data_IF_951342269913
#
_entry.id   IF_951342269913
#
_cell.length_a   1.000
_cell.length_b   1.000
_cell.length_c   1.000
_cell.angle_alpha   90.00
_cell.angle_beta   90.00
_cell.angle_gamma   90.00
#
_symmetry.space_group_name_H-M   'P 1'
#
loop_
_entity.id
_entity.type
_entity.pdbx_description
1 polymer ?
#
# COMPACT_ATOMS: atom_id res chain seq x y z
N UNK A 1 -5.37 -3.60 -17.63
CA UNK A 1 -4.59 -5.41 -17.10
C UNK A 1 -5.79 -5.27 -16.02
N UNK A 2 -6.42 -6.80 -15.81
CA UNK A 2 -7.10 -7.21 -15.09
C UNK A 2 -6.42 -7.29 -13.87
N UNK A 3 -6.96 -7.34 -12.75
CA UNK A 3 -6.36 -7.36 -11.21
C UNK A 3 -5.70 -9.07 -10.97
N UNK A 4 -6.81 -9.98 -11.19
CA UNK A 4 -6.41 -11.23 -11.07
C UNK A 4 -5.10 -11.90 -12.25
N UNK A 5 -5.10 -11.11 -13.08
CA UNK A 5 -3.77 -11.54 -14.08
C UNK A 5 -2.19 -10.93 -13.36
N UNK A 6 -2.50 -9.36 -12.64
CA UNK A 6 -1.72 -8.99 -12.14
C UNK A 6 -1.31 -10.04 -10.92
N UNK A 7 -2.12 -9.99 -9.77
CA UNK A 7 -2.03 -10.55 -9.04
C UNK A 7 -1.35 -12.15 -8.97
N UNK A 8 -1.45 -12.90 -10.10
CA UNK A 8 -1.25 -14.15 -10.16
C UNK A 8 0.49 -13.56 -10.90
N UNK A 9 0.79 -13.24 -12.03
CA UNK A 9 2.24 -12.58 -12.13
C UNK A 9 2.77 -12.50 -10.90
N UNK A 10 2.36 -11.38 -9.85
CA UNK A 10 2.77 -10.69 -8.41
C UNK A 10 3.62 -12.26 -7.76
N UNK A 11 2.41 -13.55 -7.80
CA UNK A 11 2.57 -14.80 -7.15
C UNK A 11 3.81 -15.51 -7.79
N UNK A 12 3.55 -15.56 -9.10
CA UNK A 12 4.20 -16.30 -10.16
C UNK A 12 5.98 -15.69 -9.48
N UNK A 13 6.35 -14.37 -9.83
CA UNK A 13 7.09 -14.05 -9.53
C UNK A 13 7.97 -14.21 -8.16
N UNK A 14 7.08 -13.52 -7.17
CA UNK A 14 7.54 -14.11 -5.75
C UNK A 14 7.97 -15.32 -5.49
N UNK A 15 6.67 -16.52 -5.97
CA UNK A 15 7.03 -17.63 -5.63
C UNK A 15 8.81 -17.85 -6.08
N UNK A 16 9.04 -18.03 -7.68
CA UNK A 16 10.12 -18.01 -8.21
C UNK A 16 11.54 -17.35 -7.26
N UNK A 17 11.13 -16.14 -6.73
CA UNK A 17 12.20 -15.41 -5.78
C UNK A 17 12.28 -16.53 -4.54
N UNK A 18 11.43 -16.73 -4.01
CA UNK A 18 11.94 -17.70 -2.79
C UNK A 18 12.63 -18.94 -3.58
N UNK A 19 12.37 -19.99 -4.17
CA UNK A 19 12.53 -21.14 -4.91
C UNK A 19 14.31 -20.77 -5.37
N UNK A 20 14.62 -19.40 -5.60
CA UNK A 20 15.36 -19.30 -5.95
C UNK A 20 16.57 -19.03 -5.53
N UNK A 21 16.23 -18.64 -3.92
CA UNK A 21 16.84 -17.98 -2.59
C UNK A 21 16.91 -16.45 -3.34
N UNK A 22 16.29 -15.97 -3.66
CA UNK A 22 16.38 -14.31 -4.82
C UNK A 22 14.97 -13.18 -4.20
N UNK A 23 14.42 -13.63 -2.69
CA UNK A 23 14.01 -12.86 -2.33
C UNK A 23 14.61 -11.40 -2.08
N UNK A 24 13.59 -10.55 -1.67
CA UNK A 24 14.18 -8.99 -2.03
C UNK A 24 13.56 -9.00 -0.25
N UNK A 25 15.27 -8.56 1.04
CA UNK A 25 14.74 -8.37 2.26
C UNK A 25 14.91 -7.32 2.17
N UNK A 26 14.10 -6.59 3.23
CA UNK A 26 13.92 -5.31 3.78
C UNK A 26 14.97 -4.73 4.40
N UNK A 27 16.77 -4.67 4.55
CA UNK A 27 17.31 -4.22 5.19
C UNK A 27 16.53 -3.41 6.67
N UNK A 28 16.29 -2.26 6.53
CA UNK A 28 15.80 -1.26 7.24
C UNK A 28 14.83 -1.74 8.45
N UNK A 29 14.09 -2.80 8.19
CA UNK A 29 13.21 -3.69 9.16
C UNK A 29 14.06 -4.25 10.22
N UNK A 30 15.24 -4.38 10.05
CA UNK A 30 16.24 -5.35 11.22
C UNK A 30 16.88 -4.09 11.83
N UNK A 31 16.76 -2.85 11.45
CA UNK A 31 17.28 -1.45 12.15
C UNK A 31 16.17 -0.49 12.04
N UNK A 32 14.55 -0.25 12.24
CA UNK A 32 13.82 0.52 11.96
C UNK A 32 14.09 1.87 13.02
N UNK A 33 14.86 1.86 13.66
CA UNK A 33 15.23 3.08 14.45
C UNK A 33 16.16 4.28 13.78
N UNK A 34 16.67 3.77 12.41
CA UNK A 34 17.59 4.18 11.49
C UNK A 34 16.86 4.58 10.65
N UNK A 35 15.71 3.84 10.40
CA UNK A 35 15.04 4.34 8.96
C UNK A 35 14.34 5.27 8.77
N UNK A 36 15.54 7.21 8.50
CA UNK A 36 14.90 8.20 8.32
C UNK A 36 13.97 8.58 7.57
N UNK A 37 13.66 7.49 6.40
CA UNK A 37 12.83 8.10 5.25
C UNK A 37 11.57 8.00 5.43
N UNK A 38 10.79 8.91 4.90
CA UNK A 38 9.47 9.30 5.38
C UNK A 38 8.72 9.83 4.27
N UNK A 39 7.66 9.91 3.82
CA UNK A 39 7.41 9.85 2.48
C UNK A 39 5.16 10.51 2.49
N UNK A 40 4.48 10.81 2.20
CA UNK A 40 3.13 11.03 2.12
C UNK A 40 2.54 10.25 1.00
N UNK A 41 1.41 9.49 1.99
CA UNK A 41 0.91 8.06 1.24
C UNK A 41 -1.03 8.27 1.74
N UNK A 42 -1.86 8.49 0.53
CA UNK A 42 -2.97 8.12 0.80
C UNK A 42 -3.23 6.56 1.10
N UNK A 43 -3.98 6.41 2.34
CA UNK A 43 -4.44 4.98 2.47
C UNK A 43 -5.62 5.09 3.14
N UNK A 44 -6.28 4.14 3.22
CA UNK A 44 -7.70 3.21 3.51
C UNK A 44 -7.53 2.57 4.85
N UNK A 45 -8.08 2.71 5.82
CA UNK A 45 -7.86 1.86 6.90
C UNK A 45 -8.86 0.85 6.57
N UNK A 46 -8.48 -0.30 7.63
CA UNK A 46 -9.08 -1.41 7.12
C UNK A 46 -10.01 -1.64 8.62
N UNK A 47 -11.75 -2.17 8.25
CA UNK A 47 -12.14 -2.78 9.23
C UNK A 47 -11.91 -3.20 10.71
N UNK A 48 -12.05 -3.40 11.62
CA UNK A 48 -11.89 -4.11 12.95
C UNK A 48 -11.62 -6.17 12.26
N UNK A 49 -12.93 -6.02 11.81
CA UNK A 49 -12.80 -7.47 11.78
C UNK A 49 -12.59 -8.07 10.64
N UNK A 50 -11.78 -6.97 9.14
CA UNK A 50 -11.23 -7.91 8.52
C UNK A 50 -9.70 -7.60 8.75
N UNK A 51 -9.20 -6.72 9.69
CA UNK A 51 -7.86 -6.92 10.45
C UNK A 51 -7.35 -8.06 11.28
N UNK A 52 -8.54 -8.23 12.13
CA UNK A 52 -8.95 -9.59 12.51
C UNK A 52 -8.59 -11.04 12.22
N UNK A 53 -9.02 -11.05 10.49
CA UNK A 53 -9.06 -12.15 9.94
C UNK A 53 -7.77 -12.43 9.57
N UNK A 54 -6.97 -11.30 8.79
CA UNK A 54 -5.79 -11.07 8.43
C UNK A 54 -4.76 -11.44 9.59
N UNK A 55 -4.99 -10.80 10.71
CA UNK A 55 -3.96 -11.24 11.64
C UNK A 55 -4.12 -12.84 12.57
N UNK A 56 -4.85 -13.17 12.21
CA UNK A 56 -5.74 -14.93 12.36
C UNK A 56 -4.12 -15.60 11.01
N UNK A 57 -4.72 -15.34 10.03
CA UNK A 57 -3.71 -15.40 9.07
C UNK A 57 -2.25 -15.90 9.17
N UNK A 58 -1.44 -14.78 9.67
CA UNK A 58 -0.48 -14.23 9.64
C UNK A 58 0.28 -14.89 11.07
N UNK A 59 -0.81 -15.24 12.50
CA UNK A 59 -0.12 -15.84 13.44
C UNK A 59 0.33 -17.55 12.95
N UNK A 60 -0.91 -17.81 12.33
CA UNK A 60 -0.77 -19.31 11.57
C UNK A 60 0.95 -19.17 10.77
N UNK A 61 1.12 -18.38 10.08
CA UNK A 61 2.64 -18.06 9.35
C UNK A 61 3.34 -17.85 10.54
N UNK A 62 3.79 -17.18 11.47
CA UNK A 62 4.59 -16.78 12.79
C UNK A 62 4.61 -18.08 13.21
N UNK A 63 3.56 -19.43 13.44
CA UNK A 63 3.81 -20.37 14.27
C UNK A 63 4.99 -21.21 13.59
N UNK A 64 4.92 -21.38 12.27
CA UNK A 64 5.95 -22.05 10.94
C UNK A 64 7.50 -21.16 11.15
N UNK A 65 7.11 -19.88 10.91
CA UNK A 65 8.65 -18.99 10.22
C UNK A 65 8.45 -17.79 11.66
N UNK A 66 8.65 -18.12 12.98
CA UNK A 66 8.41 -16.99 13.61
C UNK A 66 9.99 -15.78 13.93
N UNK A 67 10.37 -16.04 12.87
CA UNK A 67 11.55 -15.11 12.53
C UNK A 67 11.12 -13.67 11.72
N UNK A 68 10.29 -14.75 11.11
CA UNK A 68 9.59 -13.07 10.22
C UNK A 68 8.98 -12.46 11.08
N UNK A 69 9.63 -11.23 10.01
CA UNK A 69 8.24 -9.30 10.38
C UNK A 69 7.14 -9.44 9.95
N UNK A 70 6.53 -9.22 11.08
CA UNK A 70 4.84 -8.76 10.71
C UNK A 70 4.18 -7.90 11.17
N UNK A 71 3.64 -7.07 10.21
CA UNK A 71 3.25 -5.99 10.53
C UNK A 71 1.82 -5.49 11.70
N UNK A 72 2.33 -4.83 12.85
CA UNK A 72 0.85 -4.97 13.59
C UNK A 72 -0.26 -4.60 13.11
N UNK A 73 -1.39 -5.01 13.73
CA UNK A 73 -3.18 -4.67 13.09
C UNK A 73 -3.52 -2.86 12.45
N UNK A 74 -2.20 -1.94 13.58
CA UNK A 74 -2.74 -0.85 13.23
C UNK A 74 -2.03 -0.14 11.99
N UNK A 75 -0.57 -1.08 11.85
CA UNK A 75 -0.22 -0.88 10.41
C UNK A 75 -0.98 -1.24 8.83
N UNK A 76 -1.71 -2.64 9.02
CA UNK A 76 -2.93 -3.14 7.48
C UNK A 76 -3.50 -1.54 7.49
N UNK A 77 -3.26 -1.49 6.01
CA UNK A 77 -3.97 -1.03 4.86
C UNK A 77 -4.21 -0.90 4.18
N UNK A 78 -4.82 -0.65 3.13
CA UNK A 78 -4.72 -0.33 1.36
C UNK A 78 -4.19 1.03 0.98
N UNK A 79 -3.07 0.73 0.23
CA UNK A 79 -2.47 2.27 -0.35
C UNK A 79 -3.68 2.75 -1.44
N UNK A 80 -3.96 3.40 -1.38
CA UNK A 80 -4.65 4.43 -2.88
C UNK A 80 -3.54 4.98 -3.38
N UNK A 81 -2.99 5.45 -3.04
CA UNK A 81 -1.80 5.75 -4.03
C UNK A 81 -0.38 6.83 -2.94
N UNK A 82 0.78 6.70 -3.32
CA UNK A 82 2.02 7.54 -2.82
C UNK A 82 1.62 8.45 -3.63
N UNK A 83 1.13 9.65 -2.53
CA UNK A 83 1.50 10.99 -3.06
C UNK A 83 3.14 11.60 -3.51
N UNK A 84 3.54 11.09 -2.09
CA UNK A 84 5.33 11.69 -2.70
C UNK A 84 6.14 10.24 -1.90
N UNK A 85 6.79 9.58 -2.55
CA UNK A 85 7.59 8.24 -2.29
C UNK A 85 8.28 8.85 -1.34
N UNK A 86 8.52 7.80 -0.41
CA UNK A 86 9.23 8.09 0.25
C UNK A 86 11.21 8.08 0.49
N UNK A 87 11.46 8.98 0.79
CA UNK A 87 12.91 9.32 0.75
C UNK A 87 13.37 9.72 2.44
N UNK A 88 14.72 9.69 2.63
CA UNK A 88 15.85 10.77 3.55
C UNK A 88 15.08 11.91 3.57
N UNK A 89 15.25 12.46 2.33
CA UNK A 89 15.37 14.03 2.56
C UNK A 89 13.75 14.55 2.32
N UNK A 90 12.85 13.62 2.52
CA UNK A 90 11.37 14.15 2.44
C UNK A 90 11.13 15.15 3.61
N UNK A 91 10.81 16.36 3.33
CA UNK A 91 9.96 17.66 4.43
C UNK A 91 8.86 18.28 3.58
N UNK A 92 8.30 18.21 4.36
CA UNK A 92 6.57 19.02 4.55
C UNK A 92 6.11 20.01 5.04
N UNK A 93 6.13 21.15 5.11
CA UNK A 93 5.87 21.98 6.04
C UNK A 93 4.27 22.12 6.30
N UNK A 94 4.12 22.28 7.49
CA UNK A 94 2.40 22.60 7.87
C UNK A 94 1.86 22.83 6.89
N UNK A 95 1.92 24.15 6.23
CA UNK A 95 1.03 24.73 5.26
C UNK A 95 0.93 23.56 3.83
N UNK A 96 2.20 23.01 3.81
CA UNK A 96 1.63 22.30 2.45
C UNK A 96 0.99 21.10 2.87
N UNK A 97 1.06 20.43 4.03
CA UNK A 97 0.54 19.15 4.77
C UNK A 97 -1.17 19.43 4.27
N UNK A 98 -1.67 21.00 5.15
CA UNK A 98 -2.98 21.27 5.40
C UNK A 98 -3.26 21.50 3.78
N UNK A 99 -3.04 22.15 2.79
CA UNK A 99 -3.07 22.41 1.34
C UNK A 99 -3.18 20.79 0.84
N UNK A 100 -2.25 19.22 0.83
CA UNK A 100 -2.82 18.43 0.93
C UNK A 100 -4.35 17.71 1.05
N UNK A 101 -4.03 17.88 2.55
CA UNK A 101 -5.53 17.43 3.27
C UNK A 101 -6.79 18.04 2.48
N UNK A 102 -6.97 19.47 2.51
CA UNK A 102 -7.84 19.84 1.85
C UNK A 102 -8.17 19.77 -0.07
N UNK A 103 -7.26 19.49 -0.69
CA UNK A 103 -6.92 19.21 -1.84
C UNK A 103 -7.62 17.93 -2.06
N UNK A 104 -6.55 16.74 -1.51
CA UNK A 104 -7.42 15.43 -1.00
C UNK A 104 -8.91 15.22 -0.92
N UNK A 105 -9.18 16.13 0.18
CA UNK A 105 -10.58 15.44 0.76
C UNK A 105 -11.85 16.57 0.21
N UNK A 106 -11.36 17.26 -1.01
CA UNK A 106 -12.45 17.87 -1.90
C UNK A 106 -12.56 17.31 -3.37
N UNK A 107 -11.12 16.45 -3.53
CA UNK A 107 -11.04 15.05 -4.34
C UNK A 107 -11.99 13.76 -4.06
N UNK A 108 -11.71 13.31 -2.68
CA UNK A 108 -12.78 12.45 -2.49
C UNK A 108 -13.89 12.50 -2.01
N UNK A 109 -14.48 13.72 -2.02
CA UNK A 109 -16.27 14.39 -1.39
C UNK A 109 -16.69 13.98 -3.15
N UNK A 110 -16.32 13.96 -4.18
CA UNK A 110 -16.61 13.82 -5.12
C UNK A 110 -16.77 12.22 -6.08
N UNK A 111 -16.20 11.49 -5.11
CA UNK A 111 -15.76 10.05 -5.47
C UNK A 111 -17.09 9.34 -4.81
N UNK A 112 -18.20 8.32 -5.45
CA UNK A 112 -18.65 8.20 -4.86
C UNK A 112 -18.14 6.53 -3.29
N UNK A 113 -18.76 5.84 -2.98
CA UNK A 113 -18.03 4.80 -2.37
C UNK A 113 -17.34 3.65 -3.30
N UNK A 114 -16.53 2.98 -2.37
CA UNK A 114 -15.36 2.55 -3.31
C UNK A 114 -15.93 1.19 -2.67
N UNK A 115 -16.14 0.20 -3.15
CA UNK A 115 -16.31 -1.31 -2.99
C UNK A 115 -14.95 -1.89 -3.30
N UNK A 116 -14.48 -2.97 -1.29
CA UNK A 116 -13.27 -4.07 -1.91
C UNK A 116 -13.72 -5.15 -1.55
N UNK A 117 -13.26 -6.24 -2.12
CA UNK A 117 -13.19 -7.06 -1.65
C UNK A 117 -11.99 -7.83 -1.72
N UNK A 118 -11.09 -8.30 -0.24
CA UNK A 118 -10.36 -8.93 0.17
C UNK A 118 -10.25 -10.97 -0.01
N UNK A 119 -9.31 -10.91 -1.18
CA UNK A 119 -9.35 -12.47 -1.00
C UNK A 119 -8.06 -13.64 -1.17
N UNK A 120 -8.29 -13.66 -0.17
CA UNK A 120 -6.65 -14.85 -0.50
C UNK A 120 -5.04 -13.86 -0.52
N UNK A 121 -3.95 -15.27 0.07
CA UNK A 121 -2.85 -14.31 0.12
C UNK A 121 -2.06 -14.89 -1.21
N UNK A 122 -1.10 -13.84 -1.31
CA UNK A 122 0.05 -14.27 -2.31
C UNK A 122 1.42 -13.66 -1.52
N UNK A 123 2.84 -13.91 -2.22
CA UNK A 123 3.96 -13.37 -2.19
C UNK A 123 4.17 -12.74 -3.67
N UNK A 124 4.94 -11.56 -2.95
CA UNK A 124 5.71 -11.13 -4.06
C UNK A 124 7.09 -11.34 -3.67
N UNK A 125 8.40 -10.49 -4.18
CA UNK A 125 9.78 -11.00 -3.96
C UNK A 125 10.17 -10.57 -2.75
N UNK A 126 9.43 -9.68 -1.62
CA UNK A 126 9.49 -8.95 -0.77
C UNK A 126 8.55 -9.04 0.59
N UNK A 127 7.22 -9.47 -0.13
CA UNK A 127 6.06 -9.78 1.08
C UNK A 127 5.30 -10.51 0.54
N UNK A 128 3.95 -10.52 2.18
CA UNK A 128 2.80 -11.45 1.67
C UNK A 128 1.80 -10.11 1.68
N UNK A 129 1.09 -10.69 0.60
CA UNK A 129 -0.08 -9.68 0.05
C UNK A 129 -1.38 -10.31 0.47
N UNK A 130 -2.53 -9.39 0.57
CA UNK A 130 -3.70 -9.29 0.90
C UNK A 130 -4.75 -9.32 -0.85
N UNK A 131 -4.68 -9.85 -1.61
CA UNK A 131 -5.34 -9.77 -2.52
C UNK A 131 -6.39 -9.02 -2.17
N UNK A 132 -6.49 -7.22 -2.84
CA UNK A 132 -7.99 -6.70 -2.71
C UNK A 132 -8.78 -6.24 -4.18
N UNK A 133 -9.67 -6.70 -4.61
CA UNK A 133 -10.30 -6.83 -5.40
C UNK A 133 -11.26 -5.17 -5.47
N UNK A 134 -10.78 -3.98 -6.42
CA UNK A 134 -12.15 -3.24 -6.05
C UNK A 134 -13.02 -2.41 -7.60
N UNK A 135 -14.24 -1.91 -6.53
CA UNK A 135 -14.49 -1.12 -7.97
C UNK A 135 -13.88 0.09 -8.59
N UNK A 136 -14.43 0.52 -9.95
CA UNK A 136 -13.79 1.62 -10.47
C UNK A 136 -13.70 2.57 -9.87
N UNK A 137 -14.60 2.86 -8.79
CA UNK A 137 -14.09 4.07 -8.23
C UNK A 137 -12.91 4.56 -7.25
N UNK A 138 -11.68 3.39 -7.20
CA UNK A 138 -10.93 3.42 -7.13
C UNK A 138 -9.99 4.09 -7.70
N UNK A 139 -10.24 3.71 -9.48
CA UNK A 139 -9.25 4.32 -10.26
C UNK A 139 -9.47 5.39 -10.55
N UNK A 140 -10.54 6.13 -10.54
CA UNK A 140 -11.28 7.15 -11.13
C UNK A 140 -10.79 8.27 -9.90
N UNK A 141 -10.68 7.87 -8.62
CA UNK A 141 -10.17 8.49 -7.03
C UNK A 141 -8.67 8.99 -8.10
N UNK A 142 -7.62 8.14 -7.70
CA UNK A 142 -6.78 7.99 -8.82
C UNK A 142 -5.77 8.89 -9.57
N UNK A 143 -6.80 8.45 -10.78
CA UNK A 143 -6.99 9.43 -11.88
C UNK A 143 -6.83 11.05 -11.53
N UNK A 144 -8.15 11.18 -10.90
CA UNK A 144 -8.52 12.37 -10.76
C UNK A 144 -7.35 13.15 -9.55
N UNK A 145 -6.87 12.61 -8.64
CA UNK A 145 -5.76 13.15 -7.33
C UNK A 145 -4.38 13.44 -8.55
N UNK A 146 -4.42 12.70 -9.74
CA UNK A 146 -2.96 12.67 -10.50
C UNK A 146 -3.07 13.70 -11.58
N UNK A 147 -4.22 14.07 -11.91
CA UNK A 147 -4.65 15.22 -13.06
C UNK A 147 -4.65 16.14 -11.76
N UNK A 148 -5.53 16.87 -10.42
CA UNK A 148 -5.83 17.78 -9.72
C UNK A 148 -4.47 18.39 -8.77
N UNK A 149 -3.77 17.29 -8.49
CA UNK A 149 -2.45 17.75 -7.50
C UNK A 149 -1.91 18.60 -7.98
N UNK A 150 -1.51 18.46 -9.21
CA UNK A 150 -0.43 19.33 -10.11
C UNK A 150 -0.75 20.78 -10.25
N UNK A 151 -2.78 21.04 -10.31
CA UNK A 151 -3.01 22.19 -10.65
C UNK A 151 -3.28 22.74 -9.52
N UNK A 152 -2.96 22.46 -8.35
CA UNK A 152 -2.50 23.17 -7.28
C UNK A 152 -1.55 23.52 -6.28
N UNK A 153 -0.95 23.49 -7.69
CA UNK A 153 0.71 23.35 -7.25
C UNK A 153 1.24 22.27 -5.97
N UNK A 154 0.60 20.99 -6.10
CA UNK A 154 1.37 19.74 -5.29
C UNK A 154 2.16 18.93 -5.88
N UNK A 155 3.07 18.45 -5.42
CA UNK A 155 3.72 17.48 -5.74
C UNK A 155 3.36 15.63 -5.97
N UNK A 156 3.47 15.25 -7.02
CA UNK A 156 2.99 13.97 -6.97
C UNK A 156 4.32 13.28 -7.28
N UNK A 157 4.54 12.13 -6.29
CA UNK A 157 6.05 11.39 -7.15
C UNK A 157 5.92 10.25 -6.79
N UNK A 158 5.01 9.43 -7.46
CA UNK A 158 4.32 8.08 -6.90
C UNK A 158 6.17 7.32 -7.04
N UNK A 159 6.65 6.47 -6.40
CA UNK A 159 7.68 5.34 -5.96
C UNK A 159 7.26 4.33 -7.81
N UNK A 160 6.17 4.30 -7.92
CA UNK A 160 5.58 3.07 -9.15
C UNK A 160 4.47 3.35 -9.41
N UNK A 161 4.10 3.25 -10.72
CA UNK A 161 2.26 3.35 -10.59
C UNK A 161 1.57 2.39 -9.92
N UNK A 162 0.64 3.32 -8.63
CA UNK A 162 0.16 2.42 -7.82
C UNK A 162 -1.52 2.21 -9.11
N UNK A 163 -1.65 0.37 -8.82
CA UNK A 163 -2.38 -0.12 -9.81
C UNK A 163 -3.16 -1.33 -8.82
N UNK A 164 -2.16 -1.95 -8.12
CA UNK A 164 -3.28 -2.67 -7.11
C UNK A 164 -4.02 -2.18 -5.86
N UNK A 165 -4.63 -2.96 -5.16
CA UNK A 165 -5.85 -2.51 -3.62
C UNK A 165 -5.24 -3.75 -2.91
N UNK A 166 -4.18 -4.09 -2.51
CA UNK A 166 -3.62 -5.26 -1.72
C UNK A 166 -3.69 -4.30 -0.96
N UNK A 167 -3.48 -5.38 0.81
CA UNK A 167 -2.64 -5.26 1.95
C UNK A 167 -1.38 -5.58 1.72
N UNK A 168 -0.64 -5.01 2.53
CA UNK A 168 0.59 -5.54 3.15
C UNK A 168 0.88 -5.71 4.66
#
# INVERSE_FOLDING_TARGET
MQLTTLYNNINQQGMSAIRNHQEQLDSNLLNPDKDMRRGLTLTASLPAHVSRNIMFCLQKLAAIEPNQYFYPPADLHITIIDLIAASSDFSLSTFEEEKYKNVVGQIISQIGPIHWQLAGMITSSGALLVKGYYSAGLSTLRNALKKELPLHDLLLKERYPTISGHVT
#
